data_IF_711076265637
#
_entry.id   IF_711076265637
#
_cell.length_a   1.000
_cell.length_b   1.000
_cell.length_c   1.000
_cell.angle_alpha   90.00
_cell.angle_beta   90.00
_cell.angle_gamma   90.00
#
_symmetry.space_group_name_H-M   'P 1'
#
loop_
_entity.id
_entity.type
_entity.pdbx_description
1 polymer ?
#
# COMPACT_ATOMS: atom_id res chain seq x y z
N UNK A 1 1.73 15.74 2.53
CA UNK A 1 0.94 14.63 2.97
C UNK A 1 -0.27 14.99 3.28
N UNK A 2 -1.18 14.53 2.63
CA UNK A 2 -2.68 14.91 3.37
C UNK A 2 -2.78 14.10 4.84
N UNK A 3 -3.17 14.22 5.74
CA UNK A 3 -3.57 13.72 6.72
C UNK A 3 -5.29 12.99 6.41
N UNK A 4 -5.61 12.06 5.84
CA UNK A 4 -7.31 11.88 6.13
C UNK A 4 -7.79 11.98 7.72
N UNK A 5 -9.18 12.69 7.06
CA UNK A 5 -10.06 13.24 8.49
C UNK A 5 -10.40 12.23 8.90
N UNK A 6 -9.78 11.81 10.77
CA UNK A 6 -10.60 10.43 11.11
C UNK A 6 -12.02 10.52 11.75
N UNK A 7 -12.53 12.00 11.33
CA UNK A 7 -14.31 11.90 11.26
C UNK A 7 -14.86 11.59 10.07
N UNK A 8 -14.74 11.14 9.00
CA UNK A 8 -15.02 10.40 7.90
C UNK A 8 -15.10 8.96 7.91
N UNK A 9 -14.23 8.29 8.99
CA UNK A 9 -13.95 6.98 9.23
C UNK A 9 -14.83 6.31 10.68
N UNK A 10 -15.22 5.23 10.22
CA UNK A 10 -15.66 4.23 11.64
C UNK A 10 -14.45 4.63 12.68
N UNK A 11 -14.28 4.72 13.95
CA UNK A 11 -13.37 4.99 14.30
C UNK A 11 -12.63 3.56 14.62
N UNK A 12 -13.21 2.48 14.95
CA UNK A 12 -12.39 1.16 15.13
C UNK A 12 -12.15 0.27 13.71
N UNK A 13 -12.74 0.44 12.83
CA UNK A 13 -12.15 0.37 11.25
C UNK A 13 -11.37 0.34 11.20
N UNK A 14 -10.06 -1.27 10.82
CA UNK A 14 -8.98 -0.69 10.31
C UNK A 14 -9.03 -1.49 9.07
N UNK A 15 -8.09 -0.26 8.38
CA UNK A 15 -7.67 -0.78 6.74
C UNK A 15 -8.34 -0.22 5.80
N UNK A 16 -9.61 0.50 5.80
CA UNK A 16 -9.42 2.12 5.19
C UNK A 16 -8.53 3.05 4.91
N UNK A 17 -7.66 3.30 5.88
CA UNK A 17 -6.74 4.20 6.35
C UNK A 17 -5.47 3.14 6.55
N UNK A 18 -4.84 3.37 5.15
CA UNK A 18 -2.88 2.54 5.25
C UNK A 18 -2.37 3.34 4.58
N UNK A 19 -1.10 2.91 4.78
CA UNK A 19 0.34 3.19 3.60
C UNK A 19 0.44 1.49 3.26
N UNK A 20 1.72 2.10 2.90
CA UNK A 20 2.29 0.85 1.68
C UNK A 20 3.76 1.03 2.27
N UNK A 21 4.24 -0.02 2.47
CA UNK A 21 5.58 -0.01 2.37
C UNK A 21 6.34 -0.62 1.84
N UNK A 22 7.55 -0.13 1.23
CA UNK A 22 8.22 -0.90 -0.16
C UNK A 22 9.69 -1.80 1.15
N UNK A 23 9.85 -3.06 1.28
CA UNK A 23 10.76 -3.64 2.19
C UNK A 23 11.99 -4.20 1.46
N UNK A 24 11.91 -4.01 -0.32
CA UNK A 24 13.52 -4.81 -0.66
C UNK A 24 12.64 -5.80 -1.34
N UNK A 25 13.62 -5.94 -2.00
CA UNK A 25 13.86 -7.64 -3.16
C UNK A 25 14.34 -8.77 -2.36
N UNK A 26 13.64 -9.90 -1.93
CA UNK A 26 14.43 -11.05 -1.45
C UNK A 26 13.79 -12.05 -2.52
N UNK A 27 14.72 -12.99 -3.10
CA UNK A 27 14.53 -14.47 -3.81
C UNK A 27 13.45 -14.11 -4.55
N UNK A 28 14.35 -13.01 -5.83
CA UNK A 28 13.15 -12.68 -6.99
C UNK A 28 11.98 -11.89 -6.73
N UNK A 29 11.79 -11.50 -5.59
CA UNK A 29 10.55 -10.73 -5.07
C UNK A 29 10.75 -9.19 -4.58
N UNK A 30 9.71 -8.76 -5.24
CA UNK A 30 9.67 -7.53 -4.30
C UNK A 30 8.76 -7.62 -3.15
N UNK A 31 9.22 -7.20 -2.12
CA UNK A 31 8.06 -7.99 -1.13
C UNK A 31 7.21 -6.01 0.15
N UNK A 32 6.55 -5.80 -0.34
CA UNK A 32 5.86 -5.01 0.54
C UNK A 32 5.19 -4.98 1.38
N UNK A 33 4.81 -4.09 2.13
CA UNK A 33 3.89 -4.43 4.23
C UNK A 33 3.07 -3.26 3.77
N UNK A 34 1.71 -3.81 3.88
CA UNK A 34 0.35 -2.95 3.42
C UNK A 34 -0.02 -2.74 5.19
N UNK A 35 0.22 -1.66 5.74
CA UNK A 35 -0.68 -1.13 7.50
C UNK A 35 -1.43 -0.38 7.55
N UNK A 36 -2.45 -1.17 7.68
CA UNK A 36 -3.86 -0.60 8.23
C UNK A 36 -3.99 0.33 9.81
N UNK A 37 -4.41 1.08 9.09
CA UNK A 37 -4.73 2.37 10.54
C UNK A 37 -6.09 2.20 10.91
N UNK A 38 -6.46 2.45 12.78
CA UNK A 38 -7.97 2.75 12.86
C UNK A 38 -7.97 4.96 12.75
N UNK A 39 -9.03 5.17 12.79
CA UNK A 39 -9.12 6.51 12.63
C UNK A 39 -8.74 7.49 13.93
N UNK A 40 -8.52 6.26 15.47
CA UNK A 40 -8.19 6.82 16.53
C UNK A 40 -6.68 6.90 17.05
N UNK A 41 -6.32 5.99 16.06
CA UNK A 41 -4.80 5.93 15.90
C UNK A 41 -4.00 5.94 14.57
N UNK A 42 -3.29 6.84 14.12
CA UNK A 42 -2.80 6.92 12.72
C UNK A 42 -1.25 6.67 13.06
N UNK A 43 -0.76 6.55 14.16
CA UNK A 43 0.89 6.54 14.36
C UNK A 43 0.90 5.11 14.66
N UNK A 44 0.26 4.19 14.78
CA UNK A 44 0.50 2.99 15.22
C UNK A 44 -0.37 2.00 14.27
N UNK A 45 0.08 0.96 13.73
CA UNK A 45 -0.61 0.30 12.40
C UNK A 45 -1.35 -0.82 13.07
N UNK A 46 -2.65 -1.01 13.30
CA UNK A 46 -3.32 -2.12 13.99
C UNK A 46 -3.02 -3.02 12.99
N UNK A 47 -3.16 -3.45 11.76
CA UNK A 47 -2.60 -4.75 11.00
C UNK A 47 -1.71 -4.52 9.69
N UNK A 48 -1.35 -5.43 9.85
CA UNK A 48 0.35 -5.50 9.17
C UNK A 48 0.15 -6.73 7.98
N UNK A 49 0.27 -6.68 6.38
CA UNK A 49 0.38 -7.73 5.65
C UNK A 49 1.49 -7.86 4.69
N UNK A 50 1.97 -8.56 4.88
CA UNK A 50 3.21 -8.56 3.69
C UNK A 50 2.59 -9.44 2.39
N UNK A 51 3.27 -8.76 1.24
CA UNK A 51 2.42 -9.17 0.01
C UNK A 51 4.02 -9.49 -0.82
N UNK A 52 4.01 -10.19 -1.84
CA UNK A 52 5.65 -10.26 -2.40
C UNK A 52 4.78 -10.02 -3.91
N UNK A 53 5.98 -9.31 -4.88
CA UNK A 53 5.57 -9.47 -6.56
C UNK A 53 6.71 -9.81 -7.15
N UNK A 54 6.73 -10.63 -8.01
CA UNK A 54 7.83 -11.23 -9.07
C UNK A 54 8.33 -9.81 -9.32
N UNK A 55 10.13 -9.81 -9.17
CA UNK A 55 10.99 -8.05 -9.47
C UNK A 55 10.88 -8.07 -10.97
N UNK A 56 10.29 -9.10 -11.69
CA UNK A 56 9.82 -8.38 -13.32
C UNK A 56 8.60 -7.81 -13.15
N UNK A 57 7.47 -7.71 -12.38
CA UNK A 57 6.36 -7.24 -12.32
C UNK A 57 6.51 -5.61 -12.40
N UNK A 58 6.10 -5.16 -13.65
CA UNK A 58 6.32 -3.49 -13.93
C UNK A 58 4.98 -2.86 -13.52
N UNK A 59 3.58 -3.91 -13.01
CA UNK A 59 2.21 -2.96 -12.87
C UNK A 59 2.38 -3.93 -11.90
N UNK A 60 1.93 -3.10 -10.28
CA UNK A 60 1.40 -3.95 -9.10
C UNK A 60 -0.08 -3.11 -8.44
N UNK A 61 -0.87 -3.76 -7.93
CA UNK A 61 -2.10 -3.42 -7.55
C UNK A 61 -1.97 -3.96 -6.22
N UNK A 62 -2.67 -2.68 -5.06
CA UNK A 62 -2.52 -3.00 -3.99
C UNK A 62 -3.63 -2.39 -3.54
N UNK A 63 -5.09 -2.83 -3.25
CA UNK A 63 -6.18 -2.14 -3.05
C UNK A 63 -6.49 -1.21 -4.01
N UNK A 64 -6.80 0.00 -3.95
CA UNK A 64 -6.96 1.04 -5.01
C UNK A 64 -5.84 1.99 -5.38
N UNK A 65 -4.78 1.38 -5.03
CA UNK A 65 -3.65 1.98 -5.50
C UNK A 65 -2.79 0.66 -6.43
N UNK A 66 -3.02 1.34 -7.63
CA UNK A 66 -1.48 1.35 -8.55
C UNK A 66 -0.54 1.58 -8.96
N UNK A 67 0.74 0.68 -8.56
CA UNK A 67 1.89 0.79 -8.66
C UNK A 67 2.68 0.68 -9.86
N UNK A 68 3.61 1.26 -11.11
CA UNK A 68 3.87 0.82 -12.17
C UNK A 68 5.45 1.15 -11.58
N UNK A 69 6.27 0.12 -11.40
CA UNK A 69 7.58 -0.07 -11.41
C UNK A 69 7.99 -0.18 -12.27
N UNK A 70 9.49 1.52 -12.29
CA UNK A 70 10.36 1.64 -13.63
C UNK A 70 11.78 0.67 -13.27
N UNK A 71 12.44 0.17 -11.77
CA UNK A 71 13.20 0.19 -11.10
C UNK A 71 13.05 -0.62 -10.24
N UNK A 72 13.46 -1.89 -9.41
CA UNK A 72 13.56 -2.23 -7.88
C UNK A 72 14.52 -2.80 -7.55
N UNK A 73 15.27 -2.49 -6.27
CA UNK A 73 16.30 -3.19 -5.81
C UNK A 73 15.86 -3.08 -4.43
N UNK A 74 16.87 -3.96 -4.06
CA UNK A 74 17.37 -4.53 -2.46
C UNK A 74 16.83 -2.65 -1.79
N UNK A 75 17.09 -2.13 -1.64
CA UNK A 75 16.82 -0.90 -0.81
C UNK A 75 16.20 0.17 -1.66
N UNK A 76 15.49 0.26 -2.80
CA UNK A 76 15.12 1.48 -3.61
C UNK A 76 14.11 0.96 -4.53
N UNK A 77 13.11 1.72 -4.84
CA UNK A 77 12.23 1.95 -5.38
C UNK A 77 12.11 2.73 -6.22
N UNK A 78 12.10 2.65 -7.47
CA UNK A 78 11.72 3.97 -8.48
C UNK A 78 10.33 3.34 -9.06
N UNK A 79 9.04 4.16 -8.91
CA UNK A 79 7.99 3.87 -9.16
C UNK A 79 7.10 5.27 -9.75
N UNK A 80 5.98 5.17 -10.27
CA UNK A 80 5.31 5.84 -10.14
C UNK A 80 3.40 5.35 -9.45
N UNK A 81 2.99 6.11 -9.00
CA UNK A 81 1.89 5.49 -7.98
C UNK A 81 0.41 6.35 -8.10
N UNK A 82 -0.47 5.57 -8.98
CA UNK A 82 -2.28 6.32 -8.70
C UNK A 82 -2.72 5.52 -8.13
N UNK A 83 -3.82 6.33 -7.92
CA UNK A 83 -4.87 5.49 -7.22
C UNK A 83 -5.96 5.48 -8.99
N UNK A 84 -6.45 4.02 -8.62
CA UNK A 84 -7.09 3.81 -9.51
C UNK A 84 -8.81 3.26 -8.60
N UNK A 85 -9.98 3.89 -9.08
CA UNK A 85 -11.58 3.47 -8.57
C UNK A 85 -11.32 2.20 -9.36
N UNK A 86 -11.59 0.97 -8.50
CA UNK A 86 -12.54 -0.33 -9.42
C UNK A 86 -13.87 1.08 -9.87
N UNK A 87 -14.42 0.47 -10.77
CA UNK A 87 -15.60 1.35 -11.14
C UNK A 87 -16.22 0.02 -10.83
N UNK A 88 -16.88 0.71 -9.90
CA UNK A 88 -18.34 -0.53 -9.51
C UNK A 88 -19.24 -0.66 -10.39
N UNK A 89 -18.43 -1.95 -11.19
CA UNK A 89 -19.66 -2.42 -12.01
C UNK A 89 -21.51 -2.59 -11.27
N UNK A 90 -22.30 -1.61 -11.52
CA UNK A 90 -23.50 -1.88 -12.00
C UNK A 90 -24.05 -1.30 -13.17
#
# INVERSE_FOLDING_TARGET
>A
MEIPNPDEYDPIESGTIFDIVYLGVADGRMRFEIRGYTATDLQNPDTGQTVDFPVEQQSIEIRNIRIDVEAAESGSLTYKANRFSETSGN
#
